data_IF_560521886189
#
_entry.id   IF_560521886189
#
_cell.length_a   1.000
_cell.length_b   1.000
_cell.length_c   1.000
_cell.angle_alpha   90.00
_cell.angle_beta   90.00
_cell.angle_gamma   90.00
#
_symmetry.space_group_name_H-M   'P 1'
#
loop_
_entity.id
_entity.type
_entity.pdbx_description
1 polymer ?
#
# COMPACT_ATOMS: atom_id res chain seq x y z
N UNK A 1 -2.77 6.36 -21.21
CA UNK A 1 -2.34 7.77 -21.61
C UNK A 1 -2.63 8.80 -20.60
N UNK A 2 -1.50 8.92 -19.63
CA UNK A 2 -1.35 10.04 -18.49
C UNK A 2 -0.97 11.14 -18.92
N UNK A 3 -2.70 12.11 -18.49
CA UNK A 3 -2.69 13.14 -19.00
C UNK A 3 -1.09 14.17 -17.92
N UNK A 4 -0.86 14.52 -19.02
CA UNK A 4 1.10 15.28 -18.55
C UNK A 4 1.15 16.09 -17.52
N UNK A 5 0.45 16.10 -16.48
CA UNK A 5 0.18 16.83 -15.43
C UNK A 5 -0.39 16.24 -14.00
N UNK A 6 -0.69 14.70 -14.36
CA UNK A 6 -0.52 14.05 -12.81
C UNK A 6 0.69 13.47 -12.65
N UNK A 7 1.13 14.89 -11.76
CA UNK A 7 2.37 14.95 -10.90
C UNK A 7 2.36 13.85 -9.71
N UNK A 8 4.09 13.37 -9.23
CA UNK A 8 3.89 12.26 -8.45
C UNK A 8 2.86 12.01 -6.71
N UNK A 9 2.02 12.90 -7.03
CA UNK A 9 1.12 12.79 -5.83
C UNK A 9 -0.20 12.37 -6.32
N UNK A 10 -0.49 11.90 -7.44
CA UNK A 10 -1.61 10.69 -8.19
C UNK A 10 -1.20 9.32 -8.01
N UNK A 11 -0.19 9.64 -8.21
CA UNK A 11 0.99 8.12 -8.39
C UNK A 11 0.92 7.34 -6.79
N UNK A 12 1.05 8.44 -5.89
CA UNK A 12 0.89 7.60 -4.40
C UNK A 12 -0.79 7.89 -4.09
N UNK A 13 -1.65 8.11 -4.20
CA UNK A 13 -2.85 8.20 -4.19
C UNK A 13 -3.24 6.68 -5.15
N UNK A 14 -2.57 6.00 -6.09
CA UNK A 14 -3.41 5.08 -7.18
C UNK A 14 -2.31 4.14 -6.44
N UNK A 15 -1.44 4.08 -5.72
CA UNK A 15 -0.92 3.06 -5.04
C UNK A 15 -1.37 2.50 -3.84
N UNK A 16 -1.95 3.88 -2.88
CA UNK A 16 -2.80 3.36 -2.00
C UNK A 16 -3.72 2.84 -2.29
N UNK A 17 -4.77 3.34 -3.61
CA UNK A 17 -5.90 2.54 -3.57
C UNK A 17 -5.78 1.08 -4.38
N UNK A 18 -5.37 1.13 -4.94
CA UNK A 18 -4.84 -0.50 -5.72
C UNK A 18 -3.86 -1.29 -4.43
N UNK A 19 -3.53 -0.75 -3.30
CA UNK A 19 -3.16 -1.54 -2.62
C UNK A 19 -4.16 -2.01 -1.16
N UNK A 20 -4.80 -1.17 -1.02
CA UNK A 20 -6.23 -1.89 -0.60
C UNK A 20 -6.74 -2.39 -1.24
N UNK A 21 -7.20 -2.29 -3.01
CA UNK A 21 -7.84 -3.48 -3.87
C UNK A 21 -7.48 -4.77 -3.94
N UNK A 22 -6.08 -4.60 -3.45
CA UNK A 22 -4.80 -6.02 -3.71
C UNK A 22 -5.42 -6.91 -2.43
N UNK A 23 -5.42 -6.01 -1.06
CA UNK A 23 -5.66 -6.56 0.21
C UNK A 23 -6.96 -7.38 -0.50
N UNK A 24 -8.00 -6.51 -0.60
CA UNK A 24 -9.32 -7.20 -0.83
C UNK A 24 -9.13 -8.60 -2.01
N UNK A 25 -8.99 -8.50 -2.04
CA UNK A 25 -8.93 -9.65 -3.76
C UNK A 25 -8.13 -10.38 -2.72
N UNK A 26 -7.06 -10.22 -2.56
CA UNK A 26 -6.24 -11.63 -1.39
C UNK A 26 -7.17 -12.34 -0.48
N UNK A 27 -7.93 -11.65 0.13
CA UNK A 27 -8.87 -11.96 0.97
C UNK A 27 -10.44 -12.76 0.42
N UNK A 28 -10.58 -11.88 -0.69
CA UNK A 28 -11.62 -13.05 -1.44
C UNK A 28 -11.70 -13.74 -2.31
N UNK A 29 -10.74 -13.29 -2.85
CA UNK A 29 -9.95 -14.13 -4.35
C UNK A 29 -10.65 -13.20 -5.41
N UNK A 30 -9.94 -13.94 -6.29
CA UNK A 30 -9.85 -13.13 -7.72
C UNK A 30 -11.66 -13.35 -8.53
N UNK A 31 -12.25 -12.20 -8.56
CA UNK A 31 -13.56 -12.13 -9.72
C UNK A 31 -13.53 -12.64 -11.12
N UNK A 32 -14.10 -13.24 -11.88
CA UNK A 32 -14.35 -13.25 -12.99
C UNK A 32 -15.07 -11.77 -13.99
N UNK A 33 -16.08 -11.82 -12.74
CA UNK A 33 -17.36 -10.74 -13.01
C UNK A 33 -17.49 -9.33 -12.26
N UNK A 34 -18.05 -8.78 -12.38
CA UNK A 34 -18.52 -7.65 -11.29
C UNK A 34 -19.41 -8.79 -10.13
N UNK A 35 -18.95 -9.18 -8.95
CA UNK A 35 -19.55 -10.28 -8.29
C UNK A 35 -19.59 -9.31 -6.78
N UNK A 36 -19.58 -7.72 -6.59
CA UNK A 36 -19.63 -7.30 -5.29
C UNK A 36 -20.65 -5.72 -5.94
N UNK A 37 -21.46 -5.37 -4.53
CA UNK A 37 -21.83 -4.33 -4.55
C UNK A 37 -21.63 -3.62 -4.14
N UNK A 38 -21.77 -1.62 -4.54
CA UNK A 38 -20.72 -0.66 -3.74
C UNK A 38 -20.50 -0.89 -2.74
N UNK A 39 -22.15 -1.06 -2.25
CA UNK A 39 -22.02 -0.70 -0.59
C UNK A 39 -20.79 -1.65 0.04
N UNK A 40 -21.26 -2.80 -0.18
CA UNK A 40 -19.52 -3.62 0.17
C UNK A 40 -18.05 -3.82 -0.03
N UNK A 41 -18.32 -3.27 -1.38
CA UNK A 41 -16.77 -2.43 -1.69
C UNK A 41 -16.39 -1.55 -1.09
N UNK A 42 -17.05 -0.55 -0.37
CA UNK A 42 -17.04 0.64 0.33
C UNK A 42 -16.59 -0.08 2.00
N UNK A 43 -17.24 -0.89 2.52
CA UNK A 43 -16.74 -1.32 3.83
C UNK A 43 -16.17 -2.11 3.55
N UNK A 44 -15.26 -2.72 2.72
CA UNK A 44 -14.18 -3.63 2.47
C UNK A 44 -12.46 -2.49 2.43
N UNK A 45 -12.95 -1.35 2.03
CA UNK A 45 -12.58 -0.28 1.41
C UNK A 45 -11.70 0.54 2.93
N UNK A 46 -12.99 0.47 3.45
CA UNK A 46 -12.93 1.36 4.78
C UNK A 46 -12.28 0.65 5.85
N UNK A 47 -12.30 -0.65 6.28
CA UNK A 47 -11.48 -1.47 6.81
C UNK A 47 -10.52 -2.02 6.60
N UNK A 48 -10.00 -1.97 5.34
CA UNK A 48 -8.15 -1.96 4.95
C UNK A 48 -7.77 -0.93 5.34
N UNK A 49 -8.44 0.25 4.80
CA UNK A 49 -7.92 2.10 5.24
C UNK A 49 -8.04 2.48 6.24
N UNK A 50 -8.39 1.52 7.66
CA UNK A 50 -8.30 1.42 8.68
C UNK A 50 -7.23 0.89 9.55
N UNK A 51 -7.06 -0.59 9.15
CA UNK A 51 -6.04 -1.11 9.16
C UNK A 51 -4.87 -0.33 8.79
N UNK A 52 -4.63 -0.19 7.24
CA UNK A 52 -3.37 0.30 7.29
C UNK A 52 -2.73 1.59 8.25
N UNK A 53 -3.79 2.90 8.68
CA UNK A 53 -4.04 3.54 9.58
C UNK A 53 -3.32 3.10 11.29
N UNK A 54 -4.05 2.09 11.66
CA UNK A 54 -3.66 1.42 12.50
C UNK A 54 -2.38 1.24 12.98
N UNK A 55 -1.51 0.04 11.70
CA UNK A 55 -0.48 -0.10 11.36
C UNK A 55 0.59 0.93 11.29
N UNK A 56 0.54 2.35 10.73
CA UNK A 56 1.15 3.10 10.62
C UNK A 56 1.47 4.13 11.92
N UNK A 57 -0.09 3.53 12.84
CA UNK A 57 0.38 4.41 14.02
C UNK A 57 1.15 3.97 15.00
N UNK A 58 0.91 2.48 15.27
CA UNK A 58 1.84 1.47 15.74
C UNK A 58 3.48 2.01 15.39
N UNK A 59 3.37 1.28 14.00
CA UNK A 59 5.03 1.91 13.78
C UNK A 59 5.58 3.09 13.62
N UNK A 60 4.93 4.49 13.85
CA UNK A 60 5.17 5.48 14.34
C UNK A 60 5.84 5.84 15.41
N UNK A 61 4.64 5.04 16.70
CA UNK A 61 5.34 4.83 17.93
C UNK A 61 6.95 4.00 18.26
N UNK A 62 7.15 3.02 17.44
CA UNK A 62 8.29 2.39 17.85
C UNK A 62 9.52 2.65 16.73
N UNK A 63 9.28 3.72 15.53
CA UNK A 63 10.23 4.40 14.83
C UNK A 63 10.39 5.87 14.89
N UNK A 64 9.89 6.37 16.14
CA UNK A 64 9.86 8.24 16.40
C UNK A 64 9.55 8.70 15.25
N UNK A 65 8.97 8.45 14.55
CA UNK A 65 8.20 9.46 13.19
C UNK A 65 10.05 9.37 12.11
N UNK A 66 10.78 8.33 12.41
CA UNK A 66 12.26 8.97 11.34
C UNK A 66 11.81 9.37 9.86
N UNK A 67 10.46 8.17 9.51
CA UNK A 67 10.15 8.38 7.48
C UNK A 67 10.23 10.45 7.80
N UNK A 68 10.06 10.88 8.40
CA UNK A 68 10.00 12.47 8.31
C UNK A 68 10.84 13.51 7.51
N UNK A 69 12.04 12.61 7.93
CA UNK A 69 13.81 13.11 7.80
C UNK A 69 13.71 12.45 6.33
N UNK A 70 13.08 11.43 5.96
CA UNK A 70 13.49 11.12 4.34
C UNK A 70 13.14 11.69 2.98
N UNK A 71 13.74 11.89 2.33
CA UNK A 71 13.32 11.93 0.74
C UNK A 71 12.11 11.58 0.47
N UNK A 72 11.40 12.13 -0.18
CA UNK A 72 10.13 11.14 -1.28
C UNK A 72 10.80 10.06 -2.18
N UNK A 73 11.66 10.58 -2.72
CA UNK A 73 12.43 9.36 -3.61
C UNK A 73 13.24 8.09 -2.73
N UNK A 74 13.37 7.73 -1.35
CA UNK A 74 13.65 7.18 -0.31
C UNK A 74 12.17 5.97 -0.25
N UNK A 75 10.97 6.80 -0.72
CA UNK A 75 9.56 5.64 -0.61
C UNK A 75 9.41 5.16 -1.31
N UNK A 76 9.57 5.46 -2.55
CA UNK A 76 9.56 4.98 -3.99
C UNK A 76 10.63 3.79 -4.06
N UNK A 77 11.76 3.89 -3.71
CA UNK A 77 12.61 2.93 -3.47
C UNK A 77 12.18 1.76 -2.50
N UNK A 78 11.16 1.81 -1.42
CA UNK A 78 11.10 1.24 -0.32
C UNK A 78 9.48 0.66 -1.05
N UNK A 79 8.77 1.17 -2.05
CA UNK A 79 7.62 0.82 -2.70
C UNK A 79 8.13 -0.83 -3.89
N UNK A 80 9.17 -0.32 -4.23
CA UNK A 80 10.08 -1.05 -5.29
C UNK A 80 10.66 -2.33 -4.84
N UNK A 81 10.85 -2.09 -3.64
CA UNK A 81 11.62 -3.52 -2.57
C UNK A 81 10.02 -4.05 -2.49
N UNK A 82 8.98 -3.69 -1.47
CA UNK A 82 7.71 -4.85 -1.43
C UNK A 82 7.30 -4.94 -2.72
N UNK A 83 7.24 -4.33 -3.58
CA UNK A 83 6.84 -4.74 -5.16
C UNK A 83 7.54 -6.28 -5.63
N UNK A 84 8.68 -5.86 -5.67
CA UNK A 84 9.77 -7.22 -5.72
C UNK A 84 9.72 -8.07 -5.51
N UNK A 85 9.58 -7.64 -3.66
CA UNK A 85 9.41 -9.00 -2.60
C UNK A 85 8.03 -9.76 -3.41
N UNK A 86 6.89 -8.89 -3.22
CA UNK A 86 5.70 -9.74 -3.27
C UNK A 86 5.84 -10.76 -4.86
N UNK A 87 5.88 -10.37 -5.57
CA UNK A 87 6.17 -10.93 -6.88
C UNK A 87 7.13 -12.48 -7.07
N UNK A 88 8.21 -11.83 -5.79
CA UNK A 88 9.24 -13.69 -5.58
C UNK A 88 8.35 -14.29 -4.47
N UNK A 89 7.49 -13.74 -3.59
CA UNK A 89 6.51 -14.68 -3.37
C UNK A 89 5.21 -15.63 -3.59
N UNK A 90 5.06 -15.14 -4.84
CA UNK A 90 4.24 -15.03 -5.91
C UNK A 90 5.00 -16.53 -6.31
N UNK A 91 5.83 -16.17 -7.29
CA UNK A 91 6.77 -16.58 -8.18
C UNK A 91 7.29 -18.35 -7.52
N UNK A 92 7.14 -18.21 -6.15
CA UNK A 92 7.53 -19.49 -5.54
C UNK A 92 6.74 -20.33 -4.99
N UNK A 93 5.41 -20.26 -5.49
CA UNK A 93 4.19 -20.92 -5.13
C UNK A 93 3.94 -20.96 -3.68
N UNK A 94 4.12 -19.41 -3.01
CA UNK A 94 3.96 -19.04 -1.69
C UNK A 94 4.54 -20.35 -0.85
N UNK A 95 5.68 -20.74 -0.78
CA UNK A 95 6.44 -21.56 -0.11
C UNK A 95 7.53 -20.49 0.59
N UNK A 96 6.76 -19.82 1.04
CA UNK A 96 7.62 -18.67 1.95
C UNK A 96 8.07 -19.64 3.45
N UNK A 97 9.50 -19.73 3.62
CA UNK A 97 10.15 -19.91 4.84
C UNK A 97 9.55 -18.70 6.00
N UNK A 98 8.49 -18.96 6.84
CA UNK A 98 8.13 -17.92 7.72
C UNK A 98 8.34 -16.78 7.84
N UNK A 99 8.60 -15.89 6.87
CA UNK A 99 8.52 -14.20 7.03
C UNK A 99 8.22 -13.93 6.22
N UNK A 100 6.84 -12.96 6.31
CA UNK A 100 6.29 -11.94 5.74
C UNK A 100 5.50 -12.89 4.57
N UNK A 101 4.03 -11.96 4.83
CA UNK A 101 2.98 -12.73 3.92
C UNK A 101 2.50 -11.45 2.84
N UNK A 102 1.79 -11.90 1.77
CA UNK A 102 1.89 -11.07 0.44
C UNK A 102 1.13 -9.37 1.27
N UNK A 103 0.01 -9.50 2.24
CA UNK A 103 -0.82 -8.83 2.81
C UNK A 103 0.07 -7.75 3.70
N UNK A 104 1.10 -8.10 4.35
CA UNK A 104 2.25 -7.11 5.11
C UNK A 104 2.59 -6.37 3.94
N UNK A 105 3.32 -6.46 2.70
CA UNK A 105 3.53 -5.87 1.37
C UNK A 105 2.84 -5.09 1.48
N UNK A 106 1.86 -4.91 1.05
CA UNK A 106 0.83 -4.44 0.24
C UNK A 106 0.43 -3.35 1.58
N UNK A 107 0.35 -3.68 2.58
CA UNK A 107 0.31 -2.77 4.01
C UNK A 107 1.24 -1.36 3.92
N UNK A 108 2.77 -1.98 3.79
CA UNK A 108 3.75 -1.23 4.05
C UNK A 108 3.72 -0.29 2.37
N UNK A 109 3.59 -0.66 1.37
CA UNK A 109 3.53 -0.01 0.38
C UNK A 109 2.68 1.01 0.54
N UNK A 110 0.70 0.86 1.26
CA UNK A 110 0.26 1.72 1.18
C UNK A 110 0.45 2.86 2.23
N UNK A 111 1.39 2.56 3.05
CA UNK A 111 2.13 3.43 4.26
C UNK A 111 2.96 4.12 3.64
N UNK A 112 3.64 3.79 3.13
CA UNK A 112 5.10 4.24 2.32
C UNK A 112 4.34 5.27 1.61
N UNK A 113 3.19 5.11 0.67
CA UNK A 113 2.83 6.24 0.16
C UNK A 113 1.99 7.06 0.42
N UNK A 114 1.42 7.08 2.11
CA UNK A 114 0.85 7.78 2.78
C UNK A 114 2.14 9.02 3.23
N UNK A 115 3.32 8.51 3.54
CA UNK A 115 4.07 8.87 4.31
C UNK A 115 4.48 10.22 2.76
N UNK A 116 4.33 9.67 2.03
CA UNK A 116 4.79 10.25 0.47
C UNK A 116 3.81 11.39 0.13
N UNK A 117 2.67 11.17 0.19
CA UNK A 117 1.44 12.21 0.34
C UNK A 117 1.30 13.53 1.06
N UNK A 118 1.74 12.53 2.96
CA UNK A 118 2.04 14.02 3.47
C UNK A 118 3.28 14.53 3.42
N UNK A 119 4.69 13.98 3.23
CA UNK A 119 5.44 14.93 2.87
C UNK A 119 5.14 15.80 1.42
N UNK A 120 4.38 15.64 0.98
CA UNK A 120 4.22 16.55 -0.50
C UNK A 120 3.60 17.57 0.03
N UNK A 121 2.37 16.72 1.11
CA UNK A 121 1.68 18.47 1.35
C UNK A 121 1.93 18.85 2.53
N UNK A 122 2.72 18.46 3.69
CA UNK A 122 3.29 19.34 4.76
C UNK A 122 4.38 19.39 4.96
N UNK A 123 5.24 18.61 4.06
CA UNK A 123 7.11 19.07 4.14
C UNK A 123 7.64 20.16 3.94
N UNK A 124 8.49 21.18 4.71
CA UNK A 124 9.18 21.58 3.95
C UNK A 124 10.85 20.37 3.77
#
# INVERSE_FOLDING_TARGET
MAMVDEGIRSEFIAIVNYGIIGLVQLELGYAETDDMTEERALELYDRYAKQALELMLAKNHDYDEAWRSMRVSSYTDLILMKIYRTKQIEGHDGATLVSEGIDANYMDMINYSVFGLIKLEFGE
#
